data_IF_412055102047
#
_entry.id   IF_412055102047
#
_cell.length_a   1.000
_cell.length_b   1.000
_cell.length_c   1.000
_cell.angle_alpha   90.00
_cell.angle_beta   90.00
_cell.angle_gamma   90.00
#
_symmetry.space_group_name_H-M   'P 1'
#
loop_
_entity.id
_entity.type
_entity.pdbx_description
1 polymer ?
#
# COMPACT_ATOMS: atom_id res chain seq x y z
N UNK A 1 -13.02 3.74 16.62
CA UNK A 1 -11.39 4.17 16.12
C UNK A 1 -11.67 4.50 14.08
N UNK A 2 -10.87 5.50 14.00
CA UNK A 2 -11.04 6.21 12.40
C UNK A 2 -10.26 5.03 11.97
N UNK A 3 -10.09 4.66 11.01
CA UNK A 3 -9.77 3.25 10.51
C UNK A 3 -9.51 4.21 9.24
N UNK A 4 -7.95 4.23 8.51
CA UNK A 4 -7.67 4.86 7.17
C UNK A 4 -8.28 4.67 5.68
N UNK A 5 -8.71 5.54 5.15
CA UNK A 5 -9.32 5.01 4.07
C UNK A 5 -7.83 5.02 2.79
N UNK A 6 -8.20 3.92 2.17
CA UNK A 6 -6.93 3.97 0.61
C UNK A 6 -8.12 4.48 0.14
N UNK A 7 -7.81 5.43 -0.12
CA UNK A 7 -9.04 6.41 -1.63
C UNK A 7 -8.24 5.23 -2.57
N UNK A 8 -9.43 5.83 -3.86
CA UNK A 8 -8.71 5.20 -4.93
C UNK A 8 -7.70 6.39 -5.81
N UNK A 9 -7.01 6.24 -6.18
CA UNK A 9 -6.03 7.03 -6.31
C UNK A 9 -5.09 6.87 -7.98
N UNK A 10 -5.79 5.98 -8.70
CA UNK A 10 -5.74 5.95 -10.05
C UNK A 10 -7.39 5.51 -10.83
N UNK A 11 -7.92 6.46 -11.12
CA UNK A 11 -9.15 7.20 -11.79
C UNK A 11 -8.96 6.90 -13.15
N UNK A 12 -9.02 5.67 -13.58
CA UNK A 12 -8.73 5.23 -14.94
C UNK A 12 -7.44 6.05 -16.02
N UNK A 13 -6.53 6.75 -15.56
CA UNK A 13 -5.77 7.04 -16.56
C UNK A 13 -4.27 6.91 -16.85
N UNK A 14 -4.96 6.43 -18.12
CA UNK A 14 -3.83 6.07 -19.06
C UNK A 14 -2.49 7.11 -19.26
N UNK A 15 -2.90 8.66 -19.07
CA UNK A 15 -2.25 9.53 -18.54
C UNK A 15 -1.00 9.15 -17.08
N UNK A 16 -1.60 8.46 -16.63
CA UNK A 16 -0.36 8.64 -15.41
C UNK A 16 0.60 7.56 -15.91
N UNK A 17 0.23 6.29 -16.59
CA UNK A 17 1.45 5.20 -17.25
C UNK A 17 2.10 6.36 -18.38
N UNK A 18 1.36 7.12 -19.19
CA UNK A 18 1.88 7.89 -20.14
C UNK A 18 3.12 8.84 -19.09
N UNK A 19 2.75 9.85 -17.99
CA UNK A 19 3.44 10.47 -17.50
C UNK A 19 4.57 9.74 -16.87
N UNK A 20 4.48 8.75 -15.89
CA UNK A 20 5.73 8.01 -15.74
C UNK A 20 6.36 7.47 -17.14
N UNK A 21 5.58 7.05 -18.28
CA UNK A 21 6.87 6.60 -18.55
C UNK A 21 7.87 7.75 -19.58
N UNK A 22 6.93 9.37 -19.63
CA UNK A 22 7.76 10.29 -19.98
C UNK A 22 9.27 10.69 -18.97
N UNK A 23 8.04 10.77 -18.34
CA UNK A 23 9.58 11.39 -16.66
C UNK A 23 10.31 10.25 -16.91
N UNK A 24 9.99 8.86 -16.67
CA UNK A 24 11.41 7.69 -16.72
C UNK A 24 12.40 7.80 -17.89
N UNK A 25 12.28 8.44 -18.69
CA UNK A 25 12.89 8.92 -20.15
C UNK A 25 13.94 10.37 -19.68
N UNK A 26 13.23 10.99 -18.62
CA UNK A 26 13.86 12.27 -18.33
C UNK A 26 14.90 12.35 -16.96
N UNK A 27 14.55 11.09 -16.03
CA UNK A 27 15.16 11.20 -14.76
C UNK A 27 16.62 10.70 -15.25
N UNK A 28 17.84 10.87 -14.32
CA UNK A 28 19.33 10.42 -14.56
C UNK A 28 19.81 8.76 -14.35
N UNK A 29 18.53 8.94 -13.46
CA UNK A 29 18.70 7.31 -13.20
C UNK A 29 17.36 6.40 -13.14
N UNK A 30 16.71 6.19 -14.34
CA UNK A 30 15.78 5.19 -14.94
C UNK A 30 15.71 4.08 -13.17
N UNK A 31 16.73 3.45 -12.87
CA UNK A 31 17.01 2.66 -11.49
C UNK A 31 15.95 2.81 -10.10
N UNK A 32 16.36 4.38 -9.82
CA UNK A 32 15.61 4.59 -8.78
C UNK A 32 14.18 4.68 -8.69
N UNK A 33 13.52 4.90 -9.98
CA UNK A 33 12.06 4.77 -10.13
C UNK A 33 11.90 3.26 -10.38
N UNK A 34 12.42 3.08 -11.02
CA UNK A 34 12.43 1.38 -10.69
C UNK A 34 12.23 1.14 -8.99
N UNK A 35 12.84 0.64 -8.83
CA UNK A 35 13.29 0.53 -7.10
C UNK A 35 11.84 1.47 -6.56
N UNK A 36 11.44 2.43 -6.55
CA UNK A 36 10.54 3.05 -5.80
C UNK A 36 9.36 2.54 -5.92
N UNK A 37 8.72 1.86 -7.08
CA UNK A 37 7.69 1.63 -7.62
C UNK A 37 7.85 -0.20 -7.31
N UNK A 38 8.63 -0.50 -7.59
CA UNK A 38 8.57 -2.45 -6.85
C UNK A 38 8.74 -2.14 -5.43
N UNK A 39 9.28 -1.26 -4.70
CA UNK A 39 9.17 -1.33 -3.22
C UNK A 39 7.85 -1.17 -2.80
N UNK A 40 6.92 -0.65 -3.36
CA UNK A 40 5.52 -0.34 -2.99
C UNK A 40 4.76 -1.73 -3.69
N UNK A 41 4.98 -2.80 -4.42
CA UNK A 41 4.36 -3.67 -5.26
C UNK A 41 4.53 -4.51 -4.07
N UNK A 42 5.74 -4.68 -3.25
CA UNK A 42 6.18 -5.41 -2.26
C UNK A 42 5.25 -5.18 -1.41
N UNK A 43 5.39 -3.98 -0.38
CA UNK A 43 4.61 -3.89 0.11
C UNK A 43 3.16 -4.12 0.10
N UNK A 44 2.74 -3.90 -0.74
CA UNK A 44 0.63 -4.55 -1.23
C UNK A 44 0.59 -5.72 -1.30
N UNK A 45 2.31 -6.43 -1.96
CA UNK A 45 1.65 -7.87 -1.91
C UNK A 45 1.91 -8.50 -0.84
N UNK A 46 2.14 -7.92 0.51
CA UNK A 46 2.38 -8.93 1.08
C UNK A 46 0.98 -8.23 1.56
N UNK A 47 0.45 -7.46 2.28
CA UNK A 47 -0.57 -7.08 2.45
C UNK A 47 -2.27 -7.64 2.14
N UNK A 48 -1.82 -7.47 1.06
CA UNK A 48 -2.63 -8.52 0.03
C UNK A 48 -3.09 -9.73 0.44
N UNK A 49 -1.95 -10.43 0.33
CA UNK A 49 -1.75 -12.23 0.63
C UNK A 49 -2.12 -12.36 1.76
N UNK A 50 -2.07 -11.61 3.01
CA UNK A 50 -2.31 -11.69 4.19
C UNK A 50 -3.89 -11.42 4.70
N UNK A 51 -3.99 -10.46 3.80
CA UNK A 51 -5.84 -10.69 3.81
C UNK A 51 -6.77 -11.38 2.71
N UNK A 52 -5.86 -11.60 1.65
CA UNK A 52 -6.37 -13.29 0.91
C UNK A 52 -6.67 -14.29 1.86
N UNK A 53 -5.99 -14.35 2.87
CA UNK A 53 -5.69 -15.47 3.74
C UNK A 53 -6.79 -15.50 5.19
N UNK A 54 -6.99 -14.31 5.72
CA UNK A 54 -7.96 -13.64 6.17
C UNK A 54 -9.46 -14.17 5.55
N UNK A 55 -9.78 -13.68 4.64
CA UNK A 55 -10.64 -13.71 3.78
C UNK A 55 -11.54 -15.19 3.93
N UNK A 56 -10.49 -16.16 4.13
CA UNK A 56 -10.64 -17.83 3.53
C UNK A 56 -11.53 -18.28 5.32
N UNK A 57 -11.36 -17.78 5.94
CA UNK A 57 -11.16 -17.94 7.53
C UNK A 57 -12.62 -18.09 7.91
N UNK A 58 -13.74 -19.11 8.59
CA UNK A 58 -14.66 -18.99 9.09
C UNK A 58 -14.59 -18.94 10.71
N UNK A 59 -14.83 -17.21 10.59
CA UNK A 59 -14.74 -16.54 12.13
C UNK A 59 -15.85 -17.34 13.33
N UNK A 60 -16.56 -18.04 12.48
CA UNK A 60 -17.64 -19.14 13.37
C UNK A 60 -16.79 -20.07 14.66
N UNK A 61 -15.91 -20.48 13.45
CA UNK A 61 -15.35 -22.23 13.87
C UNK A 61 -13.98 -21.63 14.46
N UNK A 62 -14.02 -21.58 15.61
CA UNK A 62 -13.07 -21.75 17.11
C UNK A 62 -11.75 -21.92 16.47
N UNK A 63 -11.60 -23.25 16.12
CA UNK A 63 -10.20 -23.89 16.30
C UNK A 63 -9.46 -23.45 15.09
N UNK A 64 -10.01 -23.20 13.79
CA UNK A 64 -9.61 -22.76 12.59
C UNK A 64 -9.52 -20.98 13.05
N UNK A 65 -10.15 -20.39 13.90
CA UNK A 65 -10.03 -19.16 13.88
C UNK A 65 -8.79 -18.27 15.26
N UNK A 66 -8.70 -19.64 16.43
CA UNK A 66 -7.44 -19.78 17.29
C UNK A 66 -6.02 -20.33 16.23
N UNK A 67 -6.20 -21.08 15.62
CA UNK A 67 -5.09 -21.25 14.72
C UNK A 67 -4.60 -20.75 13.61
N UNK A 68 -5.31 -19.71 12.95
CA UNK A 68 -4.79 -18.84 11.83
C UNK A 68 -4.36 -17.54 12.59
N UNK A 69 -4.94 -17.43 13.90
CA UNK A 69 -4.69 -15.97 14.70
C UNK A 69 -2.86 -15.97 15.30
N UNK A 70 -2.43 -17.47 15.75
CA UNK A 70 -1.19 -18.28 16.27
C UNK A 70 -0.75 -18.14 15.28
N UNK A 71 -0.84 -18.38 14.00
CA UNK A 71 0.21 -18.75 12.51
C UNK A 71 0.24 -17.26 12.16
N UNK A 72 -0.65 -16.40 12.00
CA UNK A 72 -0.47 -14.93 12.00
C UNK A 72 0.67 -14.04 12.69
N UNK A 73 0.20 -14.39 14.56
CA UNK A 73 1.16 -13.61 15.36
C UNK A 73 2.55 -14.12 15.41
N UNK A 74 2.99 -15.71 14.96
CA UNK A 74 4.31 -16.26 14.79
C UNK A 74 4.70 -15.40 13.78
N UNK A 75 4.33 -15.01 12.89
CA UNK A 75 5.31 -13.99 11.82
C UNK A 75 5.32 -12.63 11.92
N UNK A 76 4.38 -12.22 13.04
CA UNK A 76 3.75 -10.98 12.45
C UNK A 76 4.84 -10.00 12.68
N UNK A 77 6.07 -10.09 13.60
CA UNK A 77 7.29 -9.24 14.07
C UNK A 77 7.87 -8.96 13.02
N UNK A 78 8.93 -10.43 12.06
CA UNK A 78 9.62 -10.25 11.12
C UNK A 78 9.04 -9.40 9.70
N UNK A 79 7.85 -9.90 9.43
CA UNK A 79 6.73 -8.88 8.68
C UNK A 79 6.86 -7.35 8.70
N UNK A 80 6.27 -7.22 9.96
CA UNK A 80 6.05 -5.86 9.98
C UNK A 80 7.53 -4.96 10.10
N UNK A 81 8.53 -5.56 10.72
CA UNK A 81 9.82 -5.01 10.56
C UNK A 81 10.47 -4.59 9.11
N UNK A 82 9.95 -5.65 8.37
CA UNK A 82 10.17 -5.75 6.54
C UNK A 82 9.42 -4.75 5.86
N UNK A 83 8.02 -4.86 6.08
CA UNK A 83 7.57 -3.54 5.54
C UNK A 83 7.91 -1.88 6.27
N UNK A 84 8.25 -2.24 7.79
CA UNK A 84 8.27 -0.75 8.16
C UNK A 84 10.05 -0.41 7.37
N UNK A 85 10.89 -0.94 6.97
CA UNK A 85 12.34 -0.62 6.65
C UNK A 85 12.23 -0.47 5.05
N UNK A 86 11.11 -1.30 4.09
CA UNK A 86 10.85 -1.02 2.78
C UNK A 86 10.19 0.91 3.07
N UNK A 87 9.10 1.04 3.59
CA UNK A 87 8.69 2.35 3.86
C UNK A 87 9.90 3.44 4.21
N UNK A 88 10.80 2.79 4.85
CA UNK A 88 11.51 4.41 4.81
C UNK A 88 12.56 4.48 3.57
N UNK A 89 12.69 3.25 2.83
CA UNK A 89 13.44 3.30 1.45
C UNK A 89 12.58 4.03 0.78
N UNK A 90 11.12 4.22 0.67
CA UNK A 90 9.91 4.41 -0.34
C UNK A 90 9.93 5.94 0.25
N UNK A 91 10.14 5.95 1.66
CA UNK A 91 10.48 7.69 1.78
C UNK A 91 11.14 8.59 1.44
N UNK A 92 12.53 8.24 1.40
CA UNK A 92 13.74 8.74 0.95
C UNK A 92 13.83 8.58 -0.40
N UNK A 93 13.58 8.19 -1.01
CA UNK A 93 13.57 7.60 -2.23
C UNK A 93 12.32 8.19 -2.82
N UNK A 94 11.07 8.56 -2.58
CA UNK A 94 10.21 10.04 -2.76
C UNK A 94 10.90 11.39 -2.59
N UNK A 95 11.57 11.53 -1.54
CA UNK A 95 12.41 12.56 -1.43
C UNK A 95 13.03 13.23 -2.56
N UNK A 96 13.68 12.34 -3.04
CA UNK A 96 14.66 12.65 -4.22
C UNK A 96 14.18 12.25 -5.62
N UNK A 97 13.24 11.63 -6.07
CA UNK A 97 12.77 11.73 -7.12
C UNK A 97 12.16 12.91 -7.31
N UNK A 98 11.59 13.62 -5.98
CA UNK A 98 10.60 14.56 -5.75
C UNK A 98 11.29 15.89 -6.11
N UNK A 99 13.04 15.76 -5.88
CA UNK A 99 13.38 16.92 -6.12
C UNK A 99 13.73 16.75 -7.62
N UNK A 100 14.14 15.88 -8.20
CA UNK A 100 14.32 15.74 -9.51
C UNK A 100 13.57 16.02 -10.17
N UNK A 101 12.29 16.15 -10.04
CA UNK A 101 11.01 16.04 -10.60
C UNK A 101 10.83 17.84 -10.36
N UNK A 102 11.31 18.44 -9.40
CA UNK A 102 11.10 19.95 -10.10
C UNK A 102 12.33 20.38 -10.97
N UNK A 103 13.75 20.04 -10.75
CA UNK A 103 14.47 20.15 -11.90
C UNK A 103 14.01 20.09 -13.21
N UNK A 104 13.23 18.91 -13.64
CA UNK A 104 13.05 18.67 -14.93
C UNK A 104 11.69 19.66 -15.16
N UNK A 105 11.07 19.35 -14.35
CA UNK A 105 9.20 20.60 -14.32
C UNK A 105 9.23 21.30 -14.04
N UNK A 106 10.09 22.15 -13.81
CA UNK A 106 10.32 23.49 -13.41
C UNK A 106 8.53 23.96 -13.07
N UNK A 107 8.10 25.40 -12.43
CA UNK A 107 7.16 26.16 -12.09
C UNK A 107 6.78 26.60 -13.65
N UNK A 108 5.81 26.35 -13.81
CA UNK A 108 4.51 27.14 -15.33
C UNK A 108 5.25 25.39 -16.90
N UNK A 109 6.01 24.35 -16.10
CA UNK A 109 5.70 23.44 -17.16
C UNK A 109 4.47 23.13 -17.67
N UNK A 110 4.26 22.61 -18.99
CA UNK A 110 2.71 22.11 -19.33
C UNK A 110 2.95 20.78 -18.62
N UNK A 111 3.57 19.77 -17.56
CA UNK A 111 3.29 18.78 -16.97
C UNK A 111 3.55 19.21 -15.31
N UNK A 112 3.40 20.60 -15.29
CA UNK A 112 3.58 20.74 -13.55
C UNK A 112 2.00 20.06 -12.89
N UNK A 113 1.19 19.72 -13.61
CA UNK A 113 -0.39 20.23 -12.77
C UNK A 113 -0.43 18.47 -12.56
N UNK A 114 -0.15 17.74 -13.43
CA UNK A 114 0.26 15.95 -13.73
C UNK A 114 1.29 15.86 -12.78
N UNK A 115 2.16 16.09 -12.45
CA UNK A 115 3.52 15.67 -11.41
C UNK A 115 3.09 15.96 -10.02
N UNK A 116 2.22 17.26 -9.92
CA UNK A 116 1.78 17.64 -8.87
C UNK A 116 0.60 16.47 -8.18
N UNK A 117 -0.69 16.20 -9.22
CA UNK A 117 -1.39 15.43 -8.96
C UNK A 117 -1.08 13.75 -8.74
N UNK A 118 0.36 13.43 -9.80
CA UNK A 118 1.08 12.09 -9.58
C UNK A 118 1.45 11.77 -8.23
N UNK A 119 2.32 13.16 -7.73
CA UNK A 119 3.00 13.04 -6.53
C UNK A 119 1.98 12.95 -5.83
N UNK A 120 1.19 13.83 -5.14
CA UNK A 120 -0.18 13.16 -4.47
C UNK A 120 -0.51 12.44 -4.13
N UNK A 121 -0.19 11.08 -5.03
CA UNK A 121 -1.16 9.85 -5.28
C UNK A 121 -0.22 9.11 -4.33
N UNK A 122 1.21 9.33 -4.22
CA UNK A 122 1.93 8.32 -3.21
C UNK A 122 1.92 9.04 -1.93
N UNK A 123 1.34 10.67 -1.73
CA UNK A 123 0.93 11.25 -0.32
C UNK A 123 -0.33 11.74 -0.45
N UNK A 124 -1.47 9.93 -0.07
CA UNK A 124 -2.90 10.23 0.52
C UNK A 124 -3.03 11.56 1.63
N UNK A 125 -3.22 12.70 1.07
CA UNK A 125 -3.61 13.49 2.30
C UNK A 125 -2.43 14.04 3.67
N UNK A 126 -1.33 13.72 2.93
CA UNK A 126 -0.40 14.27 3.71
C UNK A 126 0.39 12.95 4.24
N UNK A 127 0.10 12.02 4.69
CA UNK A 127 0.38 10.48 4.23
C UNK A 127 0.88 9.34 3.46
N UNK A 128 1.96 9.00 3.68
CA UNK A 128 2.38 7.92 2.47
C UNK A 128 1.47 6.85 2.46
N UNK A 129 1.15 6.76 1.22
CA UNK A 129 0.13 5.83 0.98
C UNK A 129 0.69 4.33 1.55
N UNK A 130 1.90 3.89 1.73
CA UNK A 130 2.48 2.70 1.80
C UNK A 130 2.45 2.67 3.52
N UNK A 131 2.49 3.48 4.62
CA UNK A 131 1.83 3.80 5.60
C UNK A 131 0.43 3.57 5.91
N UNK A 132 -0.57 3.84 5.33
CA UNK A 132 -1.57 3.58 5.60
C UNK A 132 -2.27 2.00 4.74
N UNK A 133 -1.42 1.14 4.01
CA UNK A 133 -1.31 -0.01 3.45
C UNK A 133 -0.88 -0.88 5.19
N UNK A 134 0.50 -0.06 5.70
CA UNK A 134 0.84 -1.24 6.56
C UNK A 134 0.60 -1.18 7.77
N UNK A 135 -0.78 0.05 7.91
CA UNK A 135 -1.24 0.27 9.20
C UNK A 135 -2.86 -0.80 8.49
N UNK A 136 -3.15 -1.37 7.40
CA UNK A 136 -3.94 -2.02 7.32
C UNK A 136 -3.74 -3.50 7.38
N UNK A 137 -2.20 -4.03 7.73
CA UNK A 137 -1.39 -5.52 8.21
C UNK A 137 -2.16 -5.11 9.39
N UNK A 138 -1.56 -4.03 10.31
CA UNK A 138 -1.73 -4.10 11.93
C UNK A 138 -3.30 -4.34 12.40
N UNK A 139 -4.47 -3.95 11.61
CA UNK A 139 -5.87 -4.45 11.78
C UNK A 139 -5.70 -5.96 12.22
N UNK A 140 -5.37 -6.29 11.24
CA UNK A 140 -4.84 -7.77 11.20
C UNK A 140 -4.61 -8.78 12.92
N UNK A 141 -3.47 -7.65 13.16
CA UNK A 141 -3.12 -7.87 14.62
C UNK A 141 -3.52 -7.55 15.60
N UNK A 142 -4.27 -6.53 15.90
CA UNK A 142 -5.20 -7.14 16.38
C UNK A 142 -6.81 -7.58 16.76
N UNK A 143 -7.18 -7.94 15.78
CA UNK A 143 -7.89 -8.92 15.56
C UNK A 143 -6.95 -10.27 15.99
N UNK A 144 -6.14 -10.86 15.62
CA UNK A 144 -5.34 -11.94 16.20
C UNK A 144 -5.04 -11.90 17.87
N UNK A 145 -4.96 -10.85 18.04
CA UNK A 145 -4.65 -11.13 19.74
C UNK A 145 -5.46 -10.58 20.46
N UNK A 146 -6.84 -10.35 19.93
CA UNK A 146 -8.17 -10.33 20.24
C UNK A 146 -8.89 -11.81 20.16
N UNK A 147 -8.63 -12.33 19.58
CA UNK A 147 -8.87 -13.79 19.29
C UNK A 147 -8.10 -14.25 20.35
N UNK A 148 -7.09 -14.50 20.83
CA UNK A 148 -6.07 -14.98 21.43
C UNK A 148 -6.09 -15.29 22.76
N UNK A 149 -6.82 -13.59 23.10
CA UNK A 149 -6.31 -13.06 25.13
C UNK A 149 -8.31 -13.60 25.18
N UNK A 150 -8.81 -14.39 24.71
CA UNK A 150 -10.28 -14.86 25.46
C UNK A 150 -11.25 -14.32 25.63
N UNK A 151 -11.91 -13.08 25.24
CA UNK A 151 -12.44 -11.89 24.96
C UNK A 151 -13.09 -12.04 24.02
N UNK A 152 -13.11 -12.54 22.86
CA UNK A 152 -12.89 -12.36 21.57
C UNK A 152 -14.89 -12.03 21.33
N UNK A 153 -15.32 -10.92 21.12
CA UNK A 153 -17.14 -10.78 20.63
C UNK A 153 -17.01 -10.67 18.99
N UNK A 154 -17.92 -11.42 18.76
CA UNK A 154 -18.33 -11.06 17.00
C UNK A 154 -18.63 -9.76 16.90
N UNK A 155 -19.44 -8.92 17.48
CA UNK A 155 -20.13 -7.54 16.88
C UNK A 155 -18.95 -6.67 16.27
N UNK A 156 -17.65 -6.55 16.74
CA UNK A 156 -16.66 -6.05 16.73
C UNK A 156 -15.91 -6.21 14.81
N UNK A 157 -16.31 -7.62 14.71
CA UNK A 157 -15.82 -8.58 13.32
C UNK A 157 -16.79 -7.56 11.82
N UNK A 158 -18.15 -7.78 12.13
CA UNK A 158 -18.33 -7.19 10.85
C UNK A 158 -17.99 -5.86 10.45
N UNK A 159 -17.90 -4.52 11.30
CA UNK A 159 -17.91 -3.45 10.58
C UNK A 159 -15.73 -3.94 10.44
N UNK A 160 -15.07 -4.78 10.88
CA UNK A 160 -14.12 -4.84 10.54
C UNK A 160 -14.16 -5.65 9.05
N UNK A 161 -15.04 -6.38 8.80
CA UNK A 161 -14.69 -7.15 7.60
C UNK A 161 -15.21 -5.83 6.43
N UNK A 162 -16.33 -5.13 6.62
CA UNK A 162 -16.81 -4.19 5.83
C UNK A 162 -16.00 -3.09 5.75
N UNK A 163 -14.71 -2.68 6.45
CA UNK A 163 -13.50 -1.80 6.26
C UNK A 163 -12.70 -2.52 5.48
N UNK A 164 -11.73 -3.54 5.41
CA UNK A 164 -11.12 -4.41 4.80
C UNK A 164 -11.64 -4.61 3.25
N UNK A 165 -12.69 -4.95 3.43
CA UNK A 165 -13.47 -5.07 1.71
C UNK A 165 -13.35 -3.73 0.62
N UNK A 166 -13.69 -2.47 1.36
CA UNK A 166 -13.81 -1.19 0.65
C UNK A 166 -12.07 -1.00 0.45
N UNK A 167 -11.01 -1.02 1.65
CA UNK A 167 -9.96 -1.00 1.23
C UNK A 167 -9.19 -2.11 0.50
N UNK A 168 -9.37 -3.16 0.04
CA UNK A 168 -8.95 -4.33 -0.36
C UNK A 168 -9.45 -4.38 -2.00
N UNK A 169 -10.06 -3.41 -2.06
CA UNK A 169 -10.53 -3.16 -3.68
C UNK A 169 -9.37 -2.22 -4.27
N UNK A 170 -9.30 -1.17 -3.34
CA UNK A 170 -8.18 0.13 -3.78
C UNK A 170 -7.26 -0.90 -3.55
N UNK A 171 -6.77 -1.38 -2.73
CA UNK A 171 -5.09 -2.08 -2.59
C UNK A 171 -4.76 -3.29 -3.79
N UNK A 172 -5.80 -3.77 -4.55
CA UNK A 172 -5.74 -4.49 -5.53
C UNK A 172 -5.75 -3.63 -6.98
N UNK A 173 -6.28 -2.62 -7.38
CA UNK A 173 -6.02 -1.47 -8.25
C UNK A 173 -5.20 -0.87 -8.19
N UNK A 174 -4.13 -0.61 -6.89
CA UNK A 174 -3.42 0.56 -6.66
C UNK A 174 -2.26 -0.82 -7.45
N UNK A 175 -2.08 -2.10 -6.98
CA UNK A 175 -0.73 -3.01 -7.38
C UNK A 175 -1.24 -3.07 -8.89
N UNK A 176 -2.18 -3.23 -9.47
CA UNK A 176 -2.38 -3.23 -10.64
C UNK A 176 -1.56 -2.66 -11.33
N UNK A 177 -2.12 -1.37 -11.17
CA UNK A 177 -1.93 0.19 -12.03
C UNK A 177 0.15 0.24 -12.04
N UNK A 178 0.64 -0.03 -10.32
CA UNK A 178 2.04 0.39 -10.20
C UNK A 178 2.70 -1.11 -10.79
N UNK A 179 2.27 -1.78 -11.19
CA UNK A 179 2.83 -3.01 -11.85
C UNK A 179 3.19 -2.90 -13.75
N UNK A 180 1.98 -2.25 -13.92
CA UNK A 180 1.81 -2.04 -15.56
C UNK A 180 2.87 -0.51 -15.52
N UNK A 181 2.93 0.28 -15.10
CA UNK A 181 3.71 1.57 -14.86
C UNK A 181 5.12 0.88 -14.68
N UNK A 182 5.59 -0.11 -13.81
CA UNK A 182 6.67 -0.54 -13.63
C UNK A 182 7.02 -1.61 -14.81
N UNK A 183 6.03 -2.10 -15.34
CA UNK A 183 6.28 -2.82 -16.57
C UNK A 183 6.62 -1.53 -17.80
N UNK A 184 6.23 -1.06 -18.21
CA UNK A 184 6.59 0.10 -19.14
C UNK A 184 7.46 0.98 -19.12
N UNK A 185 7.99 1.09 -17.41
CA UNK A 185 9.54 1.69 -17.34
C UNK A 185 10.79 0.68 -17.10
N UNK A 186 10.43 -0.50 -17.31
CA UNK A 186 11.13 -1.28 -17.34
C UNK A 186 12.17 -1.04 -19.20
#
# INVERSE_FOLDING_TARGET
>A
MIHPTITEIFSDDSKANLFFKWISNQIKERKKMQEFLHWHVEVISEVISEVNKTQKIDFFEKNETEQWAKDFLKNYDEKIRKMRNISNQIFERFHELKTEFKEIIPKDHKYEKESNETMQIFLNKHELLVGKIIFSYRELWFLANHITDSNFKLGSIKKYQEWVDENYTNLKNVKKELKNIEKEIS
#
